data_IF_495960365515
#
_entry.id   IF_495960365515
#
_cell.length_a   1.000
_cell.length_b   1.000
_cell.length_c   1.000
_cell.angle_alpha   90.00
_cell.angle_beta   90.00
_cell.angle_gamma   90.00
#
_symmetry.space_group_name_H-M   'P 1'
#
loop_
_entity.id
_entity.type
_entity.pdbx_description
1 polymer ?
#
# COMPACT_ATOMS: atom_id res chain seq x y z
N UNK A 1 53.84 68.66 18.55
CA UNK A 1 52.12 68.46 18.83
C UNK A 1 51.69 67.22 17.98
N UNK A 2 50.89 66.29 18.86
CA UNK A 2 49.85 65.28 18.14
C UNK A 2 50.41 64.46 17.48
N UNK A 3 50.20 63.14 17.85
CA UNK A 3 50.42 61.79 17.30
C UNK A 3 49.01 61.42 16.64
N UNK A 4 48.99 61.31 15.18
CA UNK A 4 48.04 60.75 14.63
C UNK A 4 48.00 59.53 14.19
N UNK A 5 47.67 58.00 13.78
CA UNK A 5 46.89 57.21 14.66
C UNK A 5 46.85 56.21 13.68
N UNK A 6 47.38 54.68 13.86
CA UNK A 6 46.90 53.59 13.36
C UNK A 6 45.36 53.62 13.24
N UNK A 7 45.05 52.23 11.93
CA UNK A 7 44.13 51.65 11.92
C UNK A 7 42.95 52.14 10.93
N UNK A 8 42.78 51.11 9.67
CA UNK A 8 41.68 50.46 9.41
C UNK A 8 41.93 49.02 9.37
N UNK A 9 41.81 48.00 10.66
CA UNK A 9 41.50 46.26 10.32
C UNK A 9 39.95 46.55 10.16
N UNK A 10 39.49 46.02 8.77
CA UNK A 10 38.60 45.88 8.26
C UNK A 10 37.80 44.65 9.27
N UNK A 11 36.88 45.50 10.03
CA UNK A 11 36.50 44.79 10.82
C UNK A 11 34.65 44.60 10.08
N UNK A 12 34.94 43.55 9.39
CA UNK A 12 33.44 42.68 9.28
C UNK A 12 32.99 41.47 9.33
N UNK A 13 33.27 40.73 11.22
CA UNK A 13 32.75 40.15 11.53
C UNK A 13 31.29 40.79 11.43
N UNK A 14 30.55 39.93 10.77
CA UNK A 14 29.00 39.45 10.30
C UNK A 14 28.24 37.98 11.80
N UNK A 15 27.75 39.35 12.81
CA UNK A 15 27.29 38.53 13.47
C UNK A 15 26.37 37.35 13.14
N UNK A 16 27.20 36.27 14.23
CA UNK A 16 26.09 35.48 14.86
C UNK A 16 25.26 35.53 15.22
N UNK A 17 23.97 35.84 13.93
CA UNK A 17 22.71 35.62 14.72
C UNK A 17 21.97 33.88 15.21
N UNK A 18 21.97 33.49 15.82
CA UNK A 18 21.30 32.02 15.62
C UNK A 18 20.11 32.11 15.05
N UNK A 19 20.11 31.64 14.24
CA UNK A 19 18.78 30.81 14.07
C UNK A 19 18.63 29.87 14.92
N UNK A 20 17.68 29.94 15.61
CA UNK A 20 17.44 28.85 16.87
C UNK A 20 16.31 27.83 15.25
N UNK A 21 17.19 26.57 16.06
CA UNK A 21 16.71 25.06 15.04
C UNK A 21 15.22 24.90 16.20
N UNK A 22 14.24 25.54 14.86
CA UNK A 22 12.99 24.85 15.15
C UNK A 22 13.17 23.61 15.14
N UNK A 23 12.70 22.85 16.25
CA UNK A 23 12.71 21.64 17.15
C UNK A 23 11.33 21.35 16.49
N UNK A 24 11.42 20.50 14.77
CA UNK A 24 10.39 20.08 14.21
C UNK A 24 9.81 18.94 14.86
N UNK A 25 8.93 19.02 15.64
CA UNK A 25 8.20 17.85 16.25
C UNK A 25 8.11 16.62 15.38
N UNK A 26 8.49 15.73 16.36
CA UNK A 26 8.62 14.18 15.23
C UNK A 26 7.57 13.49 15.12
N UNK A 27 6.89 13.53 13.86
CA UNK A 27 5.85 12.97 13.42
C UNK A 27 5.65 11.87 13.94
N UNK A 28 5.11 11.53 15.00
CA UNK A 28 4.60 10.28 15.77
C UNK A 28 3.78 9.53 15.21
N UNK A 29 4.57 8.80 14.45
CA UNK A 29 3.72 7.38 13.30
C UNK A 29 2.99 6.82 14.11
N UNK A 30 1.50 7.38 14.04
CA UNK A 30 0.48 6.90 14.86
C UNK A 30 0.33 5.14 14.64
N UNK A 31 0.52 4.43 15.42
CA UNK A 31 1.29 3.09 15.39
C UNK A 31 0.07 2.50 14.29
N UNK A 32 0.37 2.31 13.20
CA UNK A 32 -1.04 1.18 12.40
C UNK A 32 -1.60 0.26 12.92
N UNK A 33 -2.65 0.77 13.71
CA UNK A 33 -3.76 -0.24 14.56
C UNK A 33 -3.45 -1.74 13.59
N UNK A 34 -2.77 -2.85 14.28
CA UNK A 34 -2.29 -4.00 14.01
C UNK A 34 -3.43 -4.22 12.97
N UNK A 35 -2.78 -4.96 11.64
CA UNK A 35 -3.95 -6.10 11.18
C UNK A 35 -5.05 -6.56 11.79
N UNK A 36 -6.25 -6.03 11.78
CA UNK A 36 -7.57 -7.08 12.84
C UNK A 36 -6.86 -8.94 12.48
N UNK A 37 -6.39 -8.91 13.61
CA UNK A 37 -6.25 -10.28 13.85
C UNK A 37 -7.57 -11.07 13.88
N UNK A 38 -7.88 -12.20 13.17
CA UNK A 38 -8.62 -12.98 13.92
C UNK A 38 -8.34 -13.68 14.34
N UNK A 39 -9.70 -13.91 15.29
CA UNK A 39 -9.25 -14.79 16.66
C UNK A 39 -9.55 -16.53 16.14
N UNK A 40 -9.27 -17.43 16.79
CA UNK A 40 -9.71 -18.84 16.63
C UNK A 40 -11.07 -18.97 16.21
N UNK A 41 -11.74 -18.62 17.76
CA UNK A 41 -13.03 -18.20 18.09
C UNK A 41 -13.89 -17.41 16.80
N UNK A 42 -13.39 -16.88 16.34
CA UNK A 42 -13.78 -15.65 15.29
C UNK A 42 -14.23 -16.44 14.11
N UNK A 43 -13.07 -17.39 13.76
CA UNK A 43 -12.92 -18.09 12.58
C UNK A 43 -13.27 -19.32 12.84
N UNK A 44 -14.08 -19.72 13.75
CA UNK A 44 -15.11 -20.84 14.26
C UNK A 44 -16.40 -20.41 13.98
N UNK A 45 -16.74 -19.10 14.89
CA UNK A 45 -17.86 -18.58 14.44
C UNK A 45 -18.09 -18.44 12.90
N UNK A 46 -17.11 -17.51 12.12
CA UNK A 46 -17.04 -17.82 10.74
C UNK A 46 -17.90 -19.16 10.09
N UNK A 47 -17.01 -20.14 10.60
CA UNK A 47 -17.30 -21.00 9.85
C UNK A 47 -18.12 -21.48 10.06
N UNK A 48 -19.08 -21.58 11.24
CA UNK A 48 -20.42 -22.42 11.37
C UNK A 48 -21.17 -21.41 10.57
N UNK A 49 -21.44 -19.64 10.79
CA UNK A 49 -22.75 -19.04 10.00
C UNK A 49 -22.39 -19.24 8.79
N UNK A 50 -20.92 -19.67 8.23
CA UNK A 50 -21.07 -19.47 6.57
C UNK A 50 -21.63 -20.89 6.05
N UNK A 51 -21.98 -21.78 7.02
CA UNK A 51 -22.30 -23.20 6.25
C UNK A 51 -23.75 -23.33 6.81
N UNK A 52 -24.18 -22.94 7.99
CA UNK A 52 -25.57 -22.38 8.64
C UNK A 52 -26.25 -21.52 7.28
N UNK A 53 -25.54 -20.94 6.43
CA UNK A 53 -26.35 -19.58 4.87
C UNK A 53 -26.30 -18.79 5.72
N UNK A 54 -25.91 -18.44 7.18
CA UNK A 54 -25.91 -16.67 7.25
C UNK A 54 -25.87 -15.65 6.63
N UNK A 55 -26.39 -14.64 6.19
CA UNK A 55 -26.73 -13.57 5.26
C UNK A 55 -25.62 -12.55 5.41
N UNK A 56 -25.09 -12.21 4.61
CA UNK A 56 -23.81 -11.17 4.27
C UNK A 56 -23.58 -10.01 5.33
N UNK A 57 -25.16 -9.44 5.91
CA UNK A 57 -25.20 -8.59 6.82
C UNK A 57 -25.05 -9.08 7.99
N UNK A 58 -25.79 -10.30 8.26
CA UNK A 58 -25.69 -10.56 9.80
C UNK A 58 -24.16 -11.20 9.85
N UNK A 59 -23.55 -11.43 9.23
CA UNK A 59 -22.33 -11.35 9.17
C UNK A 59 -21.19 -10.31 9.61
N UNK A 60 -21.50 -9.04 8.57
CA UNK A 60 -20.90 -8.28 8.99
C UNK A 60 -21.44 -7.17 10.35
N UNK A 61 -22.80 -7.84 10.75
CA UNK A 61 -23.06 -7.21 12.10
C UNK A 61 -22.63 -8.14 13.37
N UNK A 62 -22.27 -9.26 13.02
CA UNK A 62 -21.35 -10.38 14.08
C UNK A 62 -20.26 -9.67 13.93
N UNK A 63 -19.08 -9.68 13.08
CA UNK A 63 -18.20 -9.57 13.01
C UNK A 63 -17.34 -7.69 12.94
N UNK A 64 -18.39 -7.23 12.91
CA UNK A 64 -17.90 -5.94 12.54
C UNK A 64 -17.33 -5.19 11.74
N UNK A 65 -16.82 -6.66 10.67
CA UNK A 65 -16.16 -6.02 9.49
C UNK A 65 -16.87 -5.80 8.01
N UNK A 66 -16.09 -5.29 6.79
CA UNK A 66 -16.44 -5.74 5.98
C UNK A 66 -16.87 -6.98 4.99
N UNK A 67 -18.23 -7.09 4.44
CA UNK A 67 -18.70 -8.33 3.65
C UNK A 67 -17.26 -8.56 3.13
N UNK A 68 -16.46 -7.69 2.40
CA UNK A 68 -15.09 -8.18 1.87
C UNK A 68 -14.15 -8.51 2.48
N UNK A 69 -13.74 -7.99 4.06
CA UNK A 69 -12.55 -8.87 4.60
C UNK A 69 -13.33 -10.04 5.25
N UNK A 70 -14.75 -10.45 5.09
CA UNK A 70 -15.02 -11.43 5.65
C UNK A 70 -15.23 -12.89 4.88
N UNK A 71 -15.56 -12.07 3.30
CA UNK A 71 -15.04 -13.26 1.93
C UNK A 71 -13.97 -13.44 1.97
N UNK A 72 -12.98 -12.92 2.07
CA UNK A 72 -11.58 -12.87 1.66
C UNK A 72 -11.54 -13.97 2.59
N UNK A 73 -11.42 -13.59 4.08
CA UNK A 73 -11.03 -14.29 4.88
C UNK A 73 -12.06 -15.74 4.59
N UNK A 74 -12.84 -15.81 3.96
CA UNK A 74 -13.53 -17.08 4.41
C UNK A 74 -12.73 -17.69 3.20
N UNK A 75 -12.41 -17.42 1.73
CA UNK A 75 -11.92 -18.02 0.80
C UNK A 75 -10.12 -18.46 1.30
N UNK A 76 -9.52 -17.63 2.29
CA UNK A 76 -8.70 -18.14 2.62
C UNK A 76 -8.39 -19.11 4.03
N UNK A 77 -9.53 -19.62 4.05
CA UNK A 77 -9.81 -20.34 4.92
C UNK A 77 -10.28 -21.67 4.44
N UNK A 78 -11.22 -22.07 3.22
CA UNK A 78 -10.90 -22.71 1.75
C UNK A 78 -12.57 -22.98 1.72
N UNK A 79 -13.27 -22.19 2.43
CA UNK A 79 -14.62 -22.43 2.79
C UNK A 79 -15.65 -22.36 1.08
N UNK A 80 -16.56 -23.09 0.93
CA UNK A 80 -16.88 -22.94 -0.60
C UNK A 80 -17.61 -21.95 -0.74
N UNK A 81 -17.46 -21.32 -2.12
CA UNK A 81 -18.42 -19.87 -2.41
C UNK A 81 -19.74 -19.72 -2.05
N UNK A 82 -19.84 -18.89 -1.48
CA UNK A 82 -21.26 -18.79 -1.12
C UNK A 82 -22.92 -19.36 -1.93
N UNK A 83 -22.35 -19.02 -3.30
CA UNK A 83 -23.28 -19.44 -4.44
C UNK A 83 -23.67 -20.98 -4.19
N UNK A 84 -22.84 -21.70 -3.95
CA UNK A 84 -22.27 -23.71 -4.17
C UNK A 84 -23.13 -24.07 -2.56
N UNK A 85 -22.49 -23.50 -1.36
CA UNK A 85 -23.30 -23.62 -0.17
C UNK A 85 -25.15 -23.25 0.30
N UNK A 86 -25.28 -21.97 -0.78
CA UNK A 86 -26.71 -22.08 -0.88
C UNK A 86 -27.49 -22.79 -1.65
N UNK A 87 -26.94 -23.67 -2.97
CA UNK A 87 -28.09 -24.16 -3.04
C UNK A 87 -27.98 -25.87 -2.97
N UNK A 88 -27.18 -25.90 -1.53
CA UNK A 88 -27.80 -27.48 -0.83
C UNK A 88 -29.13 -27.18 -0.14
N UNK A 89 -29.94 -25.71 0.27
CA UNK A 89 -30.76 -25.79 1.17
C UNK A 89 -32.15 -24.80 0.54
N UNK A 90 -31.93 -24.57 -0.21
CA UNK A 90 -32.89 -23.37 -1.35
C UNK A 90 -33.65 -24.39 -2.15
N UNK A 91 -34.80 -24.52 -2.24
CA UNK A 91 -36.12 -24.63 -3.25
C UNK A 91 -35.97 -23.90 -4.61
N UNK A 92 -36.53 -24.23 -5.29
CA UNK A 92 -36.39 -23.70 -6.82
C UNK A 92 -36.71 -22.23 -6.36
N UNK A 93 -36.59 -21.68 -6.74
CA UNK A 93 -36.19 -19.98 -7.61
C UNK A 93 -35.16 -19.47 -7.85
N UNK A 94 -34.45 -19.88 -9.37
CA UNK A 94 -33.41 -19.24 -9.54
C UNK A 94 -33.51 -17.47 -9.12
N UNK A 95 -32.62 -17.02 -8.21
CA UNK A 95 -32.49 -15.75 -8.15
C UNK A 95 -32.75 -14.99 -9.69
N UNK A 96 -33.07 -14.28 -10.36
CA UNK A 96 -32.90 -13.54 -11.66
C UNK A 96 -31.21 -13.45 -11.87
N UNK A 97 -30.76 -14.39 -12.91
CA UNK A 97 -29.68 -14.86 -13.16
C UNK A 97 -28.66 -12.57 -13.25
N UNK A 98 -27.96 -12.06 -12.33
CA UNK A 98 -27.87 -10.52 -12.25
C UNK A 98 -26.90 -10.40 -13.35
N UNK A 99 -27.02 -9.75 -14.40
CA UNK A 99 -26.15 -9.86 -15.89
C UNK A 99 -24.76 -9.65 -15.63
N UNK A 100 -24.00 -10.96 -16.51
CA UNK A 100 -22.58 -11.25 -16.47
C UNK A 100 -22.36 -9.92 -17.09
N UNK A 101 -20.86 -9.50 -16.59
CA UNK A 101 -20.57 -8.17 -17.09
C UNK A 101 -20.75 -8.29 -18.72
N UNK A 102 -21.54 -7.99 -19.36
CA UNK A 102 -21.48 -8.52 -21.03
C UNK A 102 -23.22 -8.29 -21.39
N UNK A 103 -24.29 -8.74 -20.32
CA UNK A 103 -25.36 -8.45 -20.61
C UNK A 103 -26.27 -7.21 -19.94
N UNK A 104 -25.65 -5.94 -21.06
CA UNK A 104 -26.04 -4.75 -20.59
C UNK A 104 -27.51 -4.95 -20.79
N UNK A 105 -28.63 -4.22 -19.95
CA UNK A 105 -29.84 -3.50 -20.67
C UNK A 105 -30.05 -2.55 -21.16
N UNK A 106 -31.22 -3.03 -22.13
CA UNK A 106 -31.53 -1.68 -23.51
C UNK A 106 -31.23 -0.61 -22.69
N UNK A 107 -30.00 -0.18 -23.35
CA UNK A 107 -30.22 1.04 -22.42
C UNK A 107 -30.13 1.76 -23.53
N UNK A 108 -31.08 2.90 -23.70
CA UNK A 108 -31.11 3.47 -24.93
C UNK A 108 -29.75 3.78 -26.07
N UNK A 109 -30.00 3.17 -26.92
CA UNK A 109 -28.75 3.43 -27.96
C UNK A 109 -28.45 4.66 -28.41
N UNK A 110 -28.22 5.61 -27.37
CA UNK A 110 -27.30 6.78 -27.46
C UNK A 110 -26.17 6.57 -28.20
N UNK A 111 -25.55 7.12 -28.79
CA UNK A 111 -24.52 6.61 -29.76
C UNK A 111 -23.27 7.20 -28.59
N UNK A 112 -22.83 6.15 -28.09
CA UNK A 112 -21.79 6.15 -27.10
C UNK A 112 -20.45 5.72 -28.02
N UNK A 113 -20.63 6.33 -29.17
CA UNK A 113 -19.52 6.52 -30.29
C UNK A 113 -17.73 5.67 -29.67
N UNK A 114 -17.47 5.19 -31.23
CA UNK A 114 -16.05 5.09 -31.23
C UNK A 114 -14.88 5.89 -30.84
N UNK A 115 -15.04 6.68 -29.49
CA UNK A 115 -14.45 7.72 -28.89
C UNK A 115 -13.18 6.84 -28.18
N UNK A 116 -11.87 6.85 -28.45
CA UNK A 116 -10.88 6.08 -28.19
C UNK A 116 -10.91 6.49 -26.61
N UNK A 117 -11.42 5.13 -25.80
CA UNK A 117 -11.26 5.61 -24.16
C UNK A 117 -10.29 6.24 -23.58
N UNK A 118 -9.65 7.58 -22.94
CA UNK A 118 -8.56 8.40 -22.81
C UNK A 118 -8.11 7.66 -21.77
N UNK A 119 -6.52 7.65 -23.07
CA UNK A 119 -5.26 7.35 -22.22
C UNK A 119 -5.23 7.52 -21.27
N UNK A 120 -4.93 6.92 -20.05
CA UNK A 120 -4.43 7.48 -18.85
C UNK A 120 -3.51 7.92 -18.73
N UNK A 121 -2.84 9.21 -18.04
CA UNK A 121 -1.56 9.84 -18.25
C UNK A 121 -0.41 9.01 -17.64
N UNK A 122 0.32 8.73 -18.65
CA UNK A 122 1.70 8.50 -18.13
C UNK A 122 2.43 8.90 -17.02
N UNK A 123 2.46 8.19 -15.92
CA UNK A 123 3.25 8.26 -14.41
C UNK A 123 4.29 9.52 -14.73
N UNK A 124 4.00 10.73 -14.19
CA UNK A 124 5.47 11.87 -14.69
C UNK A 124 6.35 11.04 -13.64
N UNK A 125 7.62 11.38 -13.94
CA UNK A 125 8.93 11.02 -13.57
C UNK A 125 9.06 11.75 -12.03
N UNK A 126 9.87 11.50 -11.28
CA UNK A 126 10.13 12.27 -9.90
C UNK A 126 11.05 11.23 -8.99
N UNK A 127 12.00 12.60 -8.36
CA UNK A 127 13.33 11.77 -7.25
C UNK A 127 12.48 11.34 -6.12
N UNK A 128 13.44 10.34 -6.10
CA UNK A 128 12.99 8.70 -5.03
C UNK A 128 14.10 8.71 -4.22
N UNK A 129 13.40 8.05 -3.05
CA UNK A 129 14.79 7.14 -2.27
C UNK A 129 14.71 5.70 -2.88
N UNK A 130 16.37 5.47 -3.40
CA UNK A 130 16.15 3.91 -3.70
C UNK A 130 15.88 3.03 -2.39
N UNK A 131 15.35 2.18 -2.73
CA UNK A 131 14.53 0.34 -1.69
C UNK A 131 16.10 0.51 -1.09
N UNK A 132 17.34 -0.01 -1.48
CA UNK A 132 18.38 -0.90 -1.25
C UNK A 132 19.23 0.01 -0.78
N UNK A 133 19.90 1.53 -1.06
CA UNK A 133 20.63 2.01 -1.04
C UNK A 133 20.49 3.26 -0.35
N UNK A 134 18.95 3.63 0.15
CA UNK A 134 18.47 4.90 0.27
C UNK A 134 18.31 6.33 -0.41
N UNK A 135 19.72 6.34 -1.63
CA UNK A 135 20.26 7.37 -2.05
C UNK A 135 18.74 7.97 -3.12
N UNK A 136 18.97 9.37 -3.37
CA UNK A 136 18.26 10.08 -4.18
C UNK A 136 18.24 9.68 -5.57
N UNK A 137 17.30 9.44 -5.99
CA UNK A 137 17.33 8.93 -8.07
C UNK A 137 16.04 9.35 -8.27
N UNK A 138 16.04 9.69 -9.78
CA UNK A 138 15.16 10.02 -10.97
C UNK A 138 14.17 8.86 -11.22
N UNK A 139 12.90 8.43 -10.78
CA UNK A 139 12.30 7.43 -10.96
C UNK A 139 11.68 7.49 -12.48
N UNK A 140 11.13 6.96 -13.36
CA UNK A 140 10.81 7.22 -14.73
C UNK A 140 9.20 7.43 -14.78
N UNK A 141 9.15 6.38 -13.73
CA UNK A 141 7.66 5.84 -13.84
C UNK A 141 7.23 5.19 -12.12
N UNK A 142 6.14 5.33 -12.18
CA UNK A 142 5.73 4.68 -10.49
C UNK A 142 5.97 3.44 -9.80
N UNK A 143 6.54 2.52 -10.99
CA UNK A 143 7.52 1.35 -10.57
C UNK A 143 8.88 1.23 -10.21
N UNK A 144 9.54 2.26 -10.70
CA UNK A 144 10.60 2.34 -10.39
C UNK A 144 10.97 2.89 -9.01
N UNK A 145 11.41 1.87 -7.92
CA UNK A 145 12.05 2.00 -6.84
C UNK A 145 13.36 1.95 -6.21
N UNK A 146 14.08 1.76 -7.35
CA UNK A 146 15.34 0.96 -6.68
C UNK A 146 16.16 1.93 -8.16
N UNK A 147 17.63 2.16 -7.56
CA UNK A 147 18.78 3.59 -8.78
C UNK A 147 18.86 2.38 -9.43
N UNK A 148 19.33 3.18 -10.76
CA UNK A 148 20.06 2.46 -11.42
C UNK A 148 21.39 1.72 -10.77
N UNK A 149 22.32 2.35 -10.17
CA UNK A 149 23.52 1.64 -9.84
C UNK A 149 23.19 0.18 -8.66
N UNK A 150 22.35 0.54 -7.84
CA UNK A 150 21.19 -0.77 -7.18
C UNK A 150 21.27 -2.05 -7.87
N UNK A 151 20.17 -1.20 -9.09
CA UNK A 151 19.60 -2.08 -10.33
C UNK A 151 20.32 -2.93 -10.97
N UNK A 152 21.64 -2.57 -11.03
CA UNK A 152 22.93 -3.19 -12.16
C UNK A 152 23.69 -4.12 -10.77
N UNK A 153 23.51 -4.29 -9.14
CA UNK A 153 24.22 -4.86 -8.84
C UNK A 153 23.63 -6.85 -8.83
N UNK A 154 24.37 -7.57 -8.76
CA UNK A 154 23.95 -9.13 -8.90
C UNK A 154 23.36 -9.27 -7.44
N UNK A 155 23.44 -8.38 -6.22
CA UNK A 155 22.57 -8.41 -5.10
C UNK A 155 20.56 -8.24 -5.72
N UNK A 156 20.87 -7.68 -6.71
CA UNK A 156 18.94 -7.42 -7.03
C UNK A 156 18.97 -7.93 -8.38
N UNK A 157 19.92 -8.51 -8.96
CA UNK A 157 19.43 -9.16 -10.55
C UNK A 157 19.01 -10.76 -10.03
N UNK A 158 19.54 -11.28 -8.68
CA UNK A 158 19.15 -12.66 -8.40
C UNK A 158 18.60 -12.88 -7.12
N UNK A 159 17.86 -12.01 -7.29
CA UNK A 159 16.66 -11.98 -5.66
C UNK A 159 17.33 -11.52 -4.57
N UNK A 160 18.73 -11.68 -4.00
CA UNK A 160 19.34 -11.91 -3.10
C UNK A 160 18.78 -11.19 -1.87
N UNK A 161 18.50 -9.65 -2.64
CA UNK A 161 17.66 -8.79 -1.74
C UNK A 161 16.50 -9.02 -0.96
N UNK A 162 15.61 -10.32 -1.29
CA UNK A 162 14.66 -10.73 -0.83
C UNK A 162 14.78 -12.01 0.41
N UNK A 163 16.06 -12.13 0.58
CA UNK A 163 16.51 -12.91 1.57
C UNK A 163 17.23 -12.26 2.82
N UNK A 164 16.74 -11.53 3.64
CA UNK A 164 17.56 -10.62 4.56
C UNK A 164 18.74 -11.11 5.05
N UNK A 165 19.78 -9.95 5.01
CA UNK A 165 20.79 -10.05 5.66
C UNK A 165 20.49 -9.68 7.48
N UNK A 166 20.42 -10.99 7.75
CA UNK A 166 20.63 -11.42 8.88
C UNK A 166 21.69 -12.55 9.02
N UNK A 167 23.06 -12.20 9.13
CA UNK A 167 24.11 -13.33 8.60
C UNK A 167 25.33 -12.51 9.35
N UNK A 168 25.82 -12.40 10.65
CA UNK A 168 27.03 -11.89 11.03
C UNK A 168 28.39 -12.02 9.96
N UNK A 169 29.83 -11.51 10.00
CA UNK A 169 30.59 -12.18 9.52
C UNK A 169 31.05 -12.81 10.25
N UNK A 170 31.12 -14.22 9.96
CA UNK A 170 32.21 -15.19 10.44
C UNK A 170 33.49 -15.30 9.66
N UNK A 171 34.38 -15.38 10.78
CA UNK A 171 35.93 -14.89 10.15
C UNK A 171 36.29 -16.24 8.88
N UNK A 172 37.42 -15.81 8.50
CA UNK A 172 38.18 -16.44 7.70
C UNK A 172 39.14 -18.00 8.55
N UNK A 173 39.53 -19.40 7.95
CA UNK A 173 39.74 -20.42 8.06
C UNK A 173 38.85 -21.44 8.67
#
# INVERSE_FOLDING_TARGET
>A
MAFFGLNVTNRYLTLFDAVAHSDGAGGASAGRKGRSSWNDEQIKKLRRMWLSGSTDAELINEFGRSANAIAIKAHRLGLPPRAEAVATNAVDELPPEAPKRGDALDYPEEDWGDEPKPKKPKSVGKVRNCLMCGVEFWSSHSGERICSSCKSTEFWRNGAYAFGHGGGDGDDW
#
